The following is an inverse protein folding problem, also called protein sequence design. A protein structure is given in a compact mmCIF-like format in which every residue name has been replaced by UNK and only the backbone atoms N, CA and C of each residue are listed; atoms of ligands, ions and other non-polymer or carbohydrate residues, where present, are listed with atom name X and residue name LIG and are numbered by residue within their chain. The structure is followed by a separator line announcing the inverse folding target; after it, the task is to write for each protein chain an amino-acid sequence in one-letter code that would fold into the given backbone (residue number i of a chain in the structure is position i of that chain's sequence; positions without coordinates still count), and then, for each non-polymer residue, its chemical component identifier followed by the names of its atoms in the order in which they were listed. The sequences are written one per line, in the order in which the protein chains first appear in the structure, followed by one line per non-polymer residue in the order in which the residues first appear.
data_IF_949691183465
#
_entry.id   IF_949691183465
#
_cell.length_a   1.000
_cell.length_b   1.000
_cell.length_c   1.000
_cell.angle_alpha   90.00
_cell.angle_beta   90.00
_cell.angle_gamma   90.00
#
_symmetry.space_group_name_H-M   'P 1'
#
loop_
_entity.id
_entity.type
_entity.pdbx_description
1 polymer ?
#
# COMPACT_ATOMS: atom_id res chain seq x y z
N UNK A 1 1.07 -4.06 15.69
CA UNK A 1 1.55 -4.42 14.65
C UNK A 1 0.25 -5.76 14.14
N UNK A 2 0.20 -5.75 12.48
CA UNK A 2 -0.75 -6.27 11.96
C UNK A 2 -0.04 -7.97 11.55
N UNK A 3 -0.58 -8.38 10.92
CA UNK A 3 -0.11 -10.18 10.40
C UNK A 3 1.01 -9.98 9.58
N UNK A 4 1.25 -8.68 8.64
CA UNK A 4 1.65 -8.75 7.92
C UNK A 4 3.37 -7.97 8.28
N UNK A 5 3.04 -6.90 9.09
CA UNK A 5 4.38 -6.52 9.56
C UNK A 5 4.90 -7.40 10.60
N UNK A 6 4.31 -8.04 11.23
CA UNK A 6 4.70 -9.23 12.20
C UNK A 6 5.66 -10.29 11.24
N UNK A 7 5.12 -10.89 10.35
CA UNK A 7 5.76 -11.48 9.23
C UNK A 7 7.06 -11.29 8.85
N UNK A 8 7.06 -9.78 8.62
CA UNK A 8 8.21 -9.41 7.70
C UNK A 8 9.40 -8.91 8.67
N UNK A 9 8.75 -8.26 10.04
CA UNK A 9 9.94 -8.26 11.02
C UNK A 9 10.70 -9.85 11.31
N UNK A 10 9.48 -10.75 11.31
CA UNK A 10 10.47 -12.12 12.17
C UNK A 10 11.35 -12.19 10.97
N UNK A 11 11.14 -12.14 10.03
CA UNK A 11 11.97 -12.49 8.46
C UNK A 11 13.20 -11.86 8.14
N UNK A 12 12.73 -10.79 8.38
CA UNK A 12 14.14 -9.72 8.76
C UNK A 12 14.96 -10.18 9.71
N UNK A 13 14.42 -10.14 10.90
CA UNK A 13 15.35 -10.61 11.96
C UNK A 13 16.07 -11.80 11.93
N UNK A 14 15.53 -12.83 11.12
CA UNK A 14 16.42 -14.04 11.03
C UNK A 14 17.29 -14.04 10.00
N UNK A 15 17.05 -13.02 9.07
CA UNK A 15 18.01 -12.95 7.72
C UNK A 15 19.10 -12.43 8.37
N UNK A 16 19.47 -11.45 9.30
CA UNK A 16 20.44 -10.03 9.36
C UNK A 16 21.93 -10.88 9.77
N UNK A 17 21.71 -11.90 10.68
CA UNK A 17 22.95 -12.65 11.66
C UNK A 17 23.44 -13.65 10.21
N UNK A 18 22.82 -14.59 9.57
CA UNK A 18 23.01 -15.22 8.27
C UNK A 18 23.28 -14.12 7.37
N UNK A 19 22.97 -13.40 6.71
CA UNK A 19 23.73 -12.32 5.61
C UNK A 19 24.53 -11.51 6.38
N UNK A 20 24.89 -11.20 7.10
CA UNK A 20 26.13 -10.41 7.54
C UNK A 20 27.19 -11.30 7.69
N UNK A 21 26.69 -12.70 8.20
CA UNK A 21 28.05 -13.66 8.19
C UNK A 21 28.47 -14.14 6.97
N UNK A 22 27.68 -14.08 5.93
CA UNK A 22 27.92 -13.97 4.53
C UNK A 22 28.81 -13.17 4.00
N UNK A 23 28.12 -12.11 4.22
CA UNK A 23 29.59 -11.16 3.57
C UNK A 23 30.36 -10.94 4.11
N UNK A 24 30.72 -10.99 5.53
CA UNK A 24 32.01 -11.33 6.37
C UNK A 24 32.64 -12.14 5.85
N UNK A 25 32.49 -13.51 5.71
CA UNK A 25 33.15 -14.40 5.06
C UNK A 25 33.40 -14.56 3.70
N UNK A 26 32.73 -13.96 2.71
CA UNK A 26 32.77 -13.74 1.85
C UNK A 26 34.38 -12.76 1.42
N UNK A 27 34.54 -11.93 2.04
CA UNK A 27 35.27 -10.99 2.40
C UNK A 27 36.46 -11.33 3.19
N UNK A 28 36.54 -12.53 3.69
CA UNK A 28 37.62 -12.85 4.34
C UNK A 28 37.87 -11.88 5.77
N UNK A 29 37.01 -11.09 6.15
CA UNK A 29 36.68 -9.99 7.74
C UNK A 29 36.38 -10.64 8.56
N UNK A 30 36.93 -10.30 9.96
CA UNK A 30 36.43 -10.47 11.22
C UNK A 30 35.44 -10.62 11.67
N UNK A 31 34.62 -11.96 12.07
CA UNK A 31 33.37 -12.25 12.56
C UNK A 31 32.96 -12.23 13.79
N UNK A 32 32.84 -10.77 14.40
CA UNK A 32 33.16 -10.63 15.64
C UNK A 32 31.49 -10.76 16.24
N UNK A 33 31.06 -11.78 17.31
CA UNK A 33 29.72 -12.06 17.36
C UNK A 33 29.40 -10.92 18.00
N UNK A 34 29.85 -10.29 19.04
CA UNK A 34 29.09 -9.19 19.70
C UNK A 34 28.45 -7.74 18.90
N UNK A 35 29.61 -7.20 17.95
CA UNK A 35 28.27 -6.43 17.33
C UNK A 35 27.36 -6.66 16.29
N UNK A 36 27.66 -7.35 16.11
CA UNK A 36 26.35 -9.01 15.33
C UNK A 36 24.89 -8.81 16.01
N UNK A 37 25.57 -9.04 17.62
CA UNK A 37 24.14 -9.44 18.41
C UNK A 37 23.62 -7.79 18.74
N UNK A 38 24.97 -6.84 18.97
CA UNK A 38 24.56 -5.25 19.21
C UNK A 38 22.83 -4.89 17.90
N UNK A 39 23.91 -4.93 16.52
CA UNK A 39 23.11 -5.01 15.78
C UNK A 39 21.58 -5.19 15.34
N UNK A 40 21.75 -6.76 15.88
CA UNK A 40 20.34 -7.32 15.91
C UNK A 40 19.43 -6.95 17.17
N UNK A 41 20.15 -6.69 18.65
CA UNK A 41 19.17 -5.80 19.19
C UNK A 41 18.20 -4.84 18.83
N UNK A 42 19.33 -3.94 17.99
CA UNK A 42 18.89 -2.30 17.78
C UNK A 42 17.77 -2.87 16.73
N UNK A 43 17.93 -3.25 15.29
CA UNK A 43 17.19 -3.96 14.53
C UNK A 43 15.61 -4.16 15.22
N UNK A 44 15.88 -5.04 15.97
CA UNK A 44 14.81 -5.66 17.18
C UNK A 44 13.65 -4.37 17.40
N UNK A 45 14.17 -3.63 17.96
CA UNK A 45 14.15 -2.46 18.69
C UNK A 45 13.30 -1.13 17.70
N UNK A 46 13.86 -1.40 16.63
CA UNK A 46 13.67 -0.16 15.72
C UNK A 46 12.43 -0.84 14.53
N UNK A 47 12.64 -1.76 14.49
CA UNK A 47 11.66 -2.49 13.19
C UNK A 47 9.99 -2.53 14.00
N UNK A 48 10.24 -2.75 15.78
CA UNK A 48 9.16 -2.77 16.12
C UNK A 48 8.25 -1.69 16.52
N UNK A 49 9.35 -0.50 16.81
CA UNK A 49 8.67 0.82 16.98
C UNK A 49 8.18 1.04 15.50
N UNK A 50 8.99 1.07 14.54
CA UNK A 50 8.66 1.10 13.35
C UNK A 50 7.32 0.76 12.66
N UNK A 51 6.85 -0.37 12.81
CA UNK A 51 5.89 -1.58 12.39
C UNK A 51 4.69 -1.14 13.50
N UNK A 52 4.96 -1.13 14.70
CA UNK A 52 3.77 -0.41 15.70
C UNK A 52 3.10 0.38 15.01
N UNK A 53 3.42 1.39 14.26
CA UNK A 53 3.12 2.42 13.57
C UNK A 53 1.49 2.44 12.56
N UNK A 54 0.83 3.36 12.40
CA UNK A 54 -0.13 3.56 11.36
C UNK A 54 0.87 3.03 10.14
N UNK A 55 0.58 2.61 9.48
CA UNK A 55 1.09 3.15 7.66
C UNK A 55 1.32 4.16 7.22
N UNK A 56 0.36 5.38 7.47
CA UNK A 56 0.46 6.58 6.88
C UNK A 56 1.71 7.20 7.98
N UNK A 57 2.12 6.64 9.00
CA UNK A 57 2.84 7.69 10.39
C UNK A 57 3.92 6.37 10.12
N UNK A 58 4.19 5.55 9.18
CA UNK A 58 5.45 4.83 8.88
C UNK A 58 6.54 6.06 8.19
N UNK A 59 7.01 6.61 8.69
CA UNK A 59 8.01 7.71 7.72
C UNK A 59 8.81 6.62 7.06
N UNK A 60 9.97 5.71 7.73
CA UNK A 60 10.73 5.06 7.14
C UNK A 60 10.08 3.85 6.62
N UNK A 61 11.19 2.59 5.44
CA UNK A 61 10.76 1.37 5.18
C UNK A 61 11.64 0.27 6.26
N UNK A 62 10.88 -0.70 5.95
CA UNK A 62 11.52 -2.10 6.80
C UNK A 62 12.86 -2.13 6.07
N UNK A 63 13.65 -1.93 5.11
CA UNK A 63 14.40 -2.14 4.11
C UNK A 63 15.92 -0.87 4.98
N UNK A 64 14.88 0.24 5.14
CA UNK A 64 16.17 1.11 5.70
C UNK A 64 16.62 0.79 7.06
N UNK A 65 15.99 0.81 8.18
CA UNK A 65 15.72 0.09 9.59
C UNK A 65 17.13 -0.82 9.10
N UNK A 66 16.52 -2.34 8.30
CA UNK A 66 17.96 -3.11 8.02
C UNK A 66 18.54 -2.72 7.91
N UNK A 67 19.18 -1.64 7.16
CA UNK A 67 20.78 -1.44 6.65
C UNK A 67 20.36 0.08 7.68
N UNK A 68 19.91 0.57 8.27
CA UNK A 68 20.86 1.67 9.13
C UNK A 68 21.73 0.28 10.49
N UNK A 69 21.05 -1.08 11.08
CA UNK A 69 21.48 -1.82 11.62
C UNK A 69 23.21 -2.13 11.72
N UNK A 70 23.58 -1.88 10.81
CA UNK A 70 24.68 -2.03 10.18
C UNK A 70 25.88 -0.97 11.17
N UNK A 71 25.59 0.09 11.41
CA UNK A 71 26.43 0.92 12.37
C UNK A 71 27.56 0.12 12.99
N UNK A 72 26.76 -0.46 14.15
CA UNK A 72 27.64 -1.64 15.67
C UNK A 72 29.16 -2.24 14.44
N UNK A 73 28.31 -3.15 13.56
CA UNK A 73 29.22 -3.98 12.77
C UNK A 73 30.36 -2.70 12.18
N UNK A 74 30.26 -1.99 11.22
CA UNK A 74 30.72 -1.00 10.89
C UNK A 74 32.10 -0.19 11.56
N UNK A 75 31.30 0.34 12.72
CA UNK A 75 32.52 0.57 14.17
C UNK A 75 33.16 -0.16 14.03
N UNK A 76 32.87 -2.00 14.74
CA UNK A 76 34.14 -2.91 15.07
C UNK A 76 34.50 -3.00 13.67
N UNK A 77 34.67 -3.24 12.67
CA UNK A 77 35.39 -3.17 11.67
C UNK A 77 36.63 -2.11 11.59
N UNK A 78 36.34 -1.08 11.66
CA UNK A 78 37.12 0.20 11.88
C UNK A 78 37.71 0.15 12.93
N UNK A 79 37.44 -0.15 13.86
CA UNK A 79 38.43 -0.08 15.35
C UNK A 79 39.37 -1.57 15.12
N UNK A 80 38.99 -2.13 14.09
CA UNK A 80 39.96 -3.21 14.07
C UNK A 80 41.34 -3.05 13.35
N UNK A 81 41.47 -1.74 12.33
CA UNK A 81 41.90 -1.51 11.60
C UNK A 81 41.94 -2.45 10.05
N UNK A 82 40.59 -2.94 9.62
CA UNK A 82 40.52 -3.33 7.93
C UNK A 82 40.20 -2.13 7.32
N UNK A 83 41.20 -2.33 6.11
CA UNK A 83 40.72 -0.94 5.18
C UNK A 83 39.26 -0.77 4.48
N UNK A 84 38.55 0.16 4.74
CA UNK A 84 37.40 -0.02 3.77
C UNK A 84 37.41 -0.13 2.17
N UNK A 85 36.50 -0.47 1.53
CA UNK A 85 36.74 -0.52 0.34
C UNK A 85 36.17 0.78 -0.32
N UNK A 86 36.72 0.23 -1.59
CA UNK A 86 36.32 1.45 -2.51
C UNK A 86 34.98 1.32 -2.59
N UNK A 87 33.50 2.70 -2.47
CA UNK A 87 32.53 2.46 -2.63
C UNK A 87 32.23 3.06 -4.25
N UNK A 88 30.98 2.86 -4.60
CA UNK A 88 30.33 3.84 -6.19
C UNK A 88 29.93 4.82 -5.22
N UNK A 89 29.96 6.00 -6.07
CA UNK A 89 29.61 7.43 -5.10
C UNK A 89 28.25 7.63 -4.88
N UNK A 90 27.63 6.68 -5.81
CA UNK A 90 26.05 6.71 -5.85
C UNK A 90 25.54 5.81 -4.46
N UNK A 91 26.02 4.53 -4.20
CA UNK A 91 25.69 3.67 -3.12
C UNK A 91 26.38 4.59 -1.68
N UNK A 92 27.49 5.46 -1.82
CA UNK A 92 27.39 6.40 -0.79
C UNK A 92 26.80 7.43 -0.08
N UNK A 93 26.27 8.15 -1.46
CA UNK A 93 24.84 8.94 -1.46
C UNK A 93 23.85 8.73 -0.71
N UNK A 94 23.57 7.00 -0.99
CA UNK A 94 22.17 6.54 -0.71
C UNK A 94 22.25 5.89 1.09
N UNK A 95 23.27 5.63 0.82
CA UNK A 95 23.74 4.45 2.23
C UNK A 95 24.97 5.39 2.63
N UNK A 96 25.20 6.51 3.53
CA UNK A 96 26.21 7.91 3.91
C UNK A 96 26.98 6.09 4.94
N UNK A 97 26.04 5.77 6.10
CA UNK A 97 26.84 5.39 7.24
C UNK A 97 26.84 4.14 6.93
N UNK A 98 27.36 3.61 5.78
CA UNK A 98 27.44 1.77 5.64
C UNK A 98 28.97 2.03 5.12
N UNK A 99 29.59 2.86 5.41
CA UNK A 99 31.57 2.24 5.77
C UNK A 99 32.30 1.26 4.54
N UNK A 100 31.40 0.25 5.05
CA UNK A 100 32.30 -1.24 5.23
C UNK A 100 31.28 -1.83 3.95
N UNK A 101 30.63 -1.03 3.22
CA UNK A 101 29.44 -1.77 1.90
C UNK A 101 28.97 -3.15 2.68
N UNK A 102 28.34 -3.22 3.85
CA UNK A 102 27.89 -4.38 4.63
C UNK A 102 26.58 -4.32 4.23
N UNK A 103 25.51 -3.68 4.14
CA UNK A 103 24.13 -3.17 4.46
C UNK A 103 23.64 -4.04 2.37
N UNK A 104 22.46 -4.81 2.51
CA UNK A 104 22.28 -5.02 1.59
C UNK A 104 21.46 -3.75 0.90
N UNK A 105 21.36 -4.20 -1.04
CA UNK A 105 20.83 -2.93 -1.87
C UNK A 105 19.21 -2.82 -1.71
N UNK A 106 19.15 -4.25 -1.08
CA UNK A 106 17.50 -4.55 -2.13
C UNK A 106 17.31 -5.63 -1.23
N UNK A 107 16.55 -6.20 -0.30
CA UNK A 107 15.73 -6.91 0.18
C UNK A 107 15.83 -8.52 -0.26
N UNK A 108 15.80 -8.21 -1.95
CA UNK A 108 15.84 -9.50 -2.63
C UNK A 108 17.29 -10.03 -2.40
N UNK A 109 18.56 -9.40 -1.71
CA UNK A 109 19.38 -10.14 -1.40
C UNK A 109 19.65 -10.85 0.16
N UNK A 110 18.59 -10.92 0.62
CA UNK A 110 17.95 -11.45 2.06
C UNK A 110 17.42 -12.92 1.74
N UNK A 111 16.89 -13.17 0.89
CA UNK A 111 16.55 -14.53 0.21
C UNK A 111 15.00 -14.13 -0.12
N UNK A 112 14.33 -14.97 -0.44
CA UNK A 112 12.95 -14.97 -1.38
C UNK A 112 12.17 -14.79 -0.81
N UNK A 113 11.96 -15.03 0.65
CA UNK A 113 10.61 -15.21 1.83
C UNK A 113 10.63 -13.70 2.25
N UNK A 114 11.69 -13.62 2.60
CA UNK A 114 12.42 -11.54 2.99
C UNK A 114 11.33 -10.88 1.59
N UNK A 115 12.12 -11.27 0.54
CA UNK A 115 11.55 -10.42 -0.24
C UNK A 115 10.26 -10.21 -0.70
N UNK A 116 9.27 -11.13 -0.69
CA UNK A 116 8.07 -11.54 -0.48
C UNK A 116 7.02 -11.11 0.10
N UNK A 117 7.73 -10.64 1.49
CA UNK A 117 7.27 -9.97 2.52
C UNK A 117 7.23 -8.89 2.42
N UNK A 118 8.43 -7.96 1.91
CA UNK A 118 8.74 -7.15 2.11
C UNK A 118 7.85 -6.21 0.66
N UNK A 119 7.33 -6.61 0.19
CA UNK A 119 6.33 -6.89 -1.38
C UNK A 119 5.39 -6.65 -1.05
N UNK A 120 4.68 -7.70 0.21
CA UNK A 120 3.33 -7.67 0.45
C UNK A 120 3.08 -6.25 1.66
N UNK A 121 3.98 -6.14 2.46
CA UNK A 121 3.90 -4.88 3.24
C UNK A 121 3.80 -3.70 2.71
N UNK A 122 4.41 -3.47 1.53
CA UNK A 122 4.86 -2.19 0.97
C UNK A 122 3.14 -2.26 -0.03
N UNK A 123 2.75 -3.24 -0.47
CA UNK A 123 1.08 -3.22 -1.37
C UNK A 123 0.26 -3.19 0.42
N UNK A 124 0.17 -3.41 1.09
CA UNK A 124 -0.43 -3.07 2.43
C UNK A 124 -0.43 -1.57 3.10
N UNK A 125 0.69 -1.23 2.95
CA UNK A 125 0.81 0.31 3.33
C UNK A 125 0.58 1.30 1.96
N UNK A 126 0.90 0.69 0.56
CA UNK A 126 0.23 1.43 -0.41
C UNK A 126 -0.97 1.68 -0.12
N UNK A 127 -1.73 0.60 -0.25
CA UNK A 127 -3.58 0.26 -0.22
C UNK A 127 -3.86 1.72 1.12
N UNK A 128 -3.18 1.48 2.39
CA UNK A 128 -3.56 2.13 3.58
C UNK A 128 -3.57 3.54 2.98
N UNK A 129 -2.43 4.05 2.36
CA UNK A 129 -1.86 5.39 1.96
C UNK A 129 -3.06 5.81 0.90
N UNK A 130 -3.01 5.24 -0.15
CA UNK A 130 -3.96 5.35 -1.03
C UNK A 130 -5.59 5.16 -1.13
N UNK A 131 -6.33 6.50 -0.39
CA UNK A 131 -8.03 5.63 -0.29
C UNK A 131 -8.29 6.31 -1.83
N UNK A 132 -9.00 5.04 -2.07
CA UNK A 132 -9.44 4.94 -3.14
C UNK A 132 -10.73 5.72 -3.63
N UNK A 133 -11.20 6.38 -4.97
CA UNK A 133 -11.80 7.24 -5.06
C UNK A 133 -13.12 7.00 -5.86
N UNK A 134 -14.27 7.57 -5.09
CA UNK A 134 -16.11 6.89 -5.59
C UNK A 134 -15.88 8.22 -6.11
N UNK A 135 -16.36 7.84 -7.67
CA UNK A 135 -17.37 8.77 -8.49
C UNK A 135 -18.44 8.79 -8.62
N UNK A 136 -19.48 9.75 -8.38
CA UNK A 136 -20.71 9.55 -8.13
C UNK A 136 -21.72 11.19 -9.04
N UNK A 137 -22.49 10.41 -9.86
CA UNK A 137 -23.26 11.13 -11.04
C UNK A 137 -24.56 11.04 -10.33
N UNK A 138 -24.92 12.28 -9.59
CA UNK A 138 -25.71 12.57 -8.86
C UNK A 138 -26.66 13.89 -8.94
N UNK A 139 -27.80 14.29 -9.60
CA UNK A 139 -28.15 15.51 -9.76
C UNK A 139 -29.03 16.10 -8.12
N UNK A 140 -29.24 15.10 -7.45
CA UNK A 140 -29.73 15.49 -6.27
C UNK A 140 -28.71 15.52 -5.06
N UNK A 141 -28.84 16.77 -4.49
CA UNK A 141 -27.75 17.09 -2.98
C UNK A 141 -27.48 16.33 -2.03
N UNK A 142 -28.74 15.90 -1.53
CA UNK A 142 -29.40 14.95 -0.61
C UNK A 142 -28.82 13.37 -0.91
N UNK A 143 -28.69 13.12 -1.98
CA UNK A 143 -28.27 11.97 -2.48
C UNK A 143 -26.71 12.07 -2.47
N UNK A 144 -26.29 12.61 -2.40
CA UNK A 144 -24.96 12.98 -2.84
C UNK A 144 -24.10 12.95 -1.65
N UNK A 145 -24.76 14.09 -0.50
CA UNK A 145 -24.67 14.06 0.66
C UNK A 145 -24.50 12.60 1.70
N UNK A 146 -25.52 11.87 1.00
CA UNK A 146 -25.25 10.44 2.37
C UNK A 146 -24.68 9.55 1.54
N UNK A 147 -24.33 9.70 0.23
CA UNK A 147 -23.35 8.80 -0.53
C UNK A 147 -21.89 9.03 0.25
N UNK A 148 -21.58 10.44 0.50
CA UNK A 148 -20.31 11.01 0.94
C UNK A 148 -20.08 10.54 2.49
N UNK A 149 -21.16 10.48 3.17
CA UNK A 149 -20.97 10.26 4.46
C UNK A 149 -20.45 8.91 4.53
N UNK A 150 -21.23 8.16 3.90
CA UNK A 150 -21.50 6.54 4.09
C UNK A 150 -19.75 6.27 3.50
N UNK A 151 -19.33 6.89 2.24
CA UNK A 151 -18.36 6.14 1.68
C UNK A 151 -17.05 7.10 2.35
N UNK A 152 -16.92 7.64 2.89
CA UNK A 152 -15.77 8.75 4.18
C UNK A 152 -15.84 7.75 4.94
N UNK A 153 -16.63 7.34 5.71
CA UNK A 153 -16.74 6.47 6.47
C UNK A 153 -16.60 5.02 6.43
N UNK A 154 -16.15 4.84 4.90
CA UNK A 154 -15.47 3.56 4.61
C UNK A 154 -13.85 3.88 3.95
N UNK A 155 -14.31 4.68 4.16
CA UNK A 155 -12.01 4.82 3.82
C UNK A 155 -12.35 5.54 2.11
N UNK A 156 -13.21 5.91 1.48
CA UNK A 156 -13.43 6.46 0.10
C UNK A 156 -12.84 7.94 0.36
N UNK A 157 -12.36 8.37 -0.72
CA UNK A 157 -12.53 9.97 -1.25
C UNK A 157 -13.27 9.69 -2.03
N UNK A 158 -14.97 10.56 -2.46
CA UNK A 158 -15.51 11.04 -2.68
C UNK A 158 -15.46 12.05 -3.96
N UNK A 159 -15.80 12.14 -5.05
CA UNK A 159 -16.11 12.86 -5.96
C UNK A 159 -17.28 13.16 -6.97
N UNK A 160 -17.67 14.22 -6.84
CA UNK A 160 -18.87 14.33 -7.75
C UNK A 160 -18.04 14.47 -9.13
N UNK A 161 -18.79 13.69 -10.10
CA UNK A 161 -18.88 14.07 -11.85
C UNK A 161 -20.16 14.71 -12.71
N UNK A 162 -19.92 15.04 -14.07
CA UNK A 162 -20.65 15.67 -14.54
C UNK A 162 -21.34 14.38 -15.78
N UNK A 163 -20.43 13.70 -16.02
CA UNK A 163 -20.54 12.93 -16.99
C UNK A 163 -19.37 11.59 -17.25
N UNK A 164 -18.79 11.00 -18.74
CA UNK A 164 -18.31 10.44 -18.81
C UNK A 164 -16.83 10.43 -18.82
N UNK A 165 -16.56 11.88 -19.24
CA UNK A 165 -15.18 12.17 -19.05
C UNK A 165 -14.11 12.40 -17.80
N UNK A 166 -15.13 12.43 -17.12
CA UNK A 166 -14.29 11.63 -15.49
C UNK A 166 -14.18 10.74 -14.74
N UNK A 167 -14.70 9.60 -15.59
CA UNK A 167 -14.91 8.48 -14.48
C UNK A 167 -13.39 7.43 -14.53
N UNK A 168 -12.43 8.22 -15.23
CA UNK A 168 -11.07 7.49 -15.05
C UNK A 168 -10.39 8.21 -13.79
N UNK A 169 -9.61 6.56 -13.29
CA UNK A 169 -8.64 6.25 -12.33
C UNK A 169 -9.62 6.61 -10.72
N UNK A 170 -11.25 5.73 -10.74
CA UNK A 170 -11.81 5.94 -9.92
C UNK A 170 -11.84 4.27 -9.57
N UNK A 171 -12.00 3.83 -8.26
CA UNK A 171 -12.28 2.35 -8.24
C UNK A 171 -13.83 1.95 -8.45
N UNK A 172 -14.90 2.99 -7.89
CA UNK A 172 -16.39 2.56 -8.32
C UNK A 172 -16.82 4.06 -8.69
N UNK A 173 -17.91 3.42 -9.38
CA UNK A 173 -18.85 4.45 -9.89
C UNK A 173 -20.47 4.48 -9.48
N UNK A 174 -20.95 5.42 -8.62
CA UNK A 174 -22.28 5.24 -8.75
C UNK A 174 -22.75 6.38 -9.60
N UNK A 175 -24.41 5.95 -10.51
CA UNK A 175 -24.79 6.83 -11.22
C UNK A 175 -26.17 6.56 -11.01
N UNK A 176 -27.12 7.93 -10.83
CA UNK A 176 -28.40 8.49 -10.90
C UNK A 176 -28.89 8.12 -11.96
N UNK A 177 -29.62 6.88 -12.25
CA UNK A 177 -30.56 6.73 -13.97
C UNK A 177 -31.50 7.72 -14.15
N UNK A 178 -31.49 8.65 -13.56
CA UNK A 178 -32.29 9.99 -13.89
C UNK A 178 -31.78 10.95 -14.77
N UNK A 179 -30.53 11.12 -14.23
CA UNK A 179 -28.99 12.27 -15.14
C UNK A 179 -29.02 11.57 -16.61
N UNK A 180 -29.19 12.82 -17.06
CA UNK A 180 -29.30 12.89 -18.88
C UNK A 180 -27.59 11.61 -19.56
N UNK A 181 -27.11 12.42 -18.45
CA UNK A 181 -25.50 11.78 -18.36
C UNK A 181 -25.38 10.51 -18.11
N UNK A 182 -26.76 9.14 -17.98
CA UNK A 182 -26.27 8.34 -17.11
C UNK A 182 -25.63 7.41 -17.74
N UNK A 183 -26.57 7.00 -19.09
CA UNK A 183 -25.99 5.88 -20.33
C UNK A 183 -24.68 6.15 -20.54
N UNK A 184 -24.26 7.13 -21.15
CA UNK A 184 -22.55 7.60 -21.74
C UNK A 184 -21.69 7.11 -20.12
N UNK A 185 -22.32 7.95 -19.20
CA UNK A 185 -21.56 7.57 -17.97
C UNK A 185 -20.72 6.08 -17.62
N UNK A 186 -22.31 4.98 -17.33
CA UNK A 186 -21.73 3.62 -17.72
C UNK A 186 -21.38 2.96 -18.72
N UNK A 187 -21.50 3.30 -19.84
CA UNK A 187 -20.54 2.98 -20.86
C UNK A 187 -18.96 2.95 -20.99
N UNK A 188 -19.13 4.62 -20.66
CA UNK A 188 -17.00 4.92 -20.40
C UNK A 188 -16.65 3.93 -19.20
N UNK A 189 -17.57 3.85 -17.89
CA UNK A 189 -17.24 3.36 -17.12
C UNK A 189 -16.54 2.03 -16.62
N UNK A 190 -17.81 1.12 -17.45
CA UNK A 190 -17.39 -0.26 -17.89
C UNK A 190 -16.42 -0.75 -18.96
N UNK A 191 -16.38 0.14 -19.57
CA UNK A 191 -15.08 0.39 -21.02
C UNK A 191 -13.70 0.62 -20.64
N UNK A 192 -13.47 0.84 -19.08
CA UNK A 192 -12.54 0.54 -18.06
C UNK A 192 -12.61 -0.12 -17.40
N UNK A 193 -13.57 -1.68 -17.28
CA UNK A 193 -13.22 -2.08 -16.46
C UNK A 193 -13.89 -1.99 -14.63
N UNK A 194 -14.74 -0.31 -14.82
CA UNK A 194 -14.86 0.00 -13.38
C UNK A 194 -15.62 -0.33 -12.91
N UNK A 195 -16.14 -0.94 -12.11
CA UNK A 195 -17.54 -1.04 -10.99
C UNK A 195 -18.25 -0.25 -11.55
N UNK A 196 -19.30 -0.41 -12.06
CA UNK A 196 -20.29 0.90 -11.88
C UNK A 196 -21.94 0.28 -11.01
N UNK A 197 -22.47 1.02 -10.55
CA UNK A 197 -23.75 0.93 -9.80
C UNK A 197 -25.04 2.07 -10.09
N UNK A 198 -25.71 1.45 -10.85
CA UNK A 198 -27.04 2.50 -11.30
C UNK A 198 -28.04 2.24 -10.04
N UNK A 199 -28.44 3.44 -9.48
CA UNK A 199 -29.66 3.91 -8.83
C UNK A 199 -31.01 4.95 -9.50
N UNK A 200 -32.49 4.16 -9.49
CA UNK A 200 -32.85 5.62 -9.88
C UNK A 200 -34.52 5.22 -9.39
N UNK A 201 -35.72 5.56 -9.76
CA UNK A 201 -36.83 5.49 -9.21
C UNK A 201 -37.50 3.60 -9.70
N UNK A 202 -37.99 3.44 -8.50
CA UNK A 202 -38.41 2.14 -8.49
C UNK A 202 -39.00 1.27 -9.47
N UNK A 203 -40.18 2.72 -9.96
CA UNK A 203 -41.19 2.44 -11.62
C UNK A 203 -40.26 2.29 -12.95
N UNK A 204 -39.02 2.33 -12.26
CA UNK A 204 -37.86 2.53 -13.63
C UNK A 204 -37.30 0.99 -14.10
N UNK A 205 -38.06 -0.02 -14.54
CA UNK A 205 -37.32 -1.09 -14.65
C UNK A 205 -36.72 -1.29 -16.37
N UNK A 206 -37.23 -0.22 -17.05
CA UNK A 206 -36.51 -0.65 -18.43
C UNK A 206 -35.14 0.54 -18.40
N UNK A 207 -35.09 1.63 -17.43
CA UNK A 207 -33.68 2.18 -16.92
C UNK A 207 -32.92 1.21 -16.43
N UNK A 208 -32.92 0.20 -15.23
CA UNK A 208 -32.17 -0.49 -14.82
C UNK A 208 -31.88 -1.71 -15.51
N UNK A 209 -32.84 -2.50 -16.59
CA UNK A 209 -32.49 -2.96 -17.54
C UNK A 209 -31.67 -3.20 -19.00
N UNK A 210 -31.49 -1.20 -19.25
CA UNK A 210 -31.06 -0.55 -20.09
C UNK A 210 -29.20 -0.35 -19.51
N UNK A 211 -29.64 0.22 -17.86
CA UNK A 211 -28.05 0.37 -16.95
C UNK A 211 -27.42 -1.00 -17.24
N UNK A 212 -27.70 -2.56 -17.00
CA UNK A 212 -27.45 -3.51 -17.15
C UNK A 212 -26.71 -4.06 -18.45
N UNK A 213 -27.37 -3.93 -19.38
CA UNK A 213 -26.99 -4.00 -20.97
C UNK A 213 -25.81 -3.21 -21.04
N UNK A 214 -25.65 -1.85 -20.84
CA UNK A 214 -24.50 -1.09 -20.87
C UNK A 214 -23.49 -1.46 -20.06
N UNK A 215 -23.44 -2.64 -19.43
CA UNK A 215 -22.27 -2.72 -18.25
C UNK A 215 -22.28 -2.59 -16.82
N UNK A 216 -23.34 -2.11 -16.34
CA UNK A 216 -23.88 -1.56 -14.73
C UNK A 216 -23.75 -2.92 -14.49
N UNK A 217 -23.02 -3.16 -13.14
CA UNK A 217 -22.39 -4.04 -12.41
C UNK A 217 -23.89 -4.28 -11.65
N UNK A 218 -24.78 -3.46 -11.46
CA UNK A 218 -25.95 -3.31 -10.82
C UNK A 218 -26.51 -2.11 -10.76
N UNK A 219 -27.78 -2.57 -10.83
CA UNK A 219 -29.05 -1.84 -11.34
C UNK A 219 -30.08 -1.76 -10.28
N UNK A 220 -30.66 -0.94 -9.42
CA UNK A 220 -31.08 -1.22 -8.56
C UNK A 220 -32.37 0.32 -8.21
N UNK A 221 -33.47 -0.02 -7.40
CA UNK A 221 -34.35 0.97 -6.63
C UNK A 221 -33.02 1.78 -5.58
N UNK A 222 -33.62 3.00 -5.80
CA UNK A 222 -32.80 3.97 -5.11
C UNK A 222 -33.17 3.62 -3.59
N UNK A 223 -33.92 3.82 -2.99
CA UNK A 223 -34.44 2.93 -1.90
C UNK A 223 -34.32 2.01 -1.52
N UNK A 224 -34.00 0.65 -2.35
CA UNK A 224 -32.80 0.12 -2.17
C UNK A 224 -31.29 -0.09 -1.64
N UNK A 225 -31.29 0.74 -2.59
CA UNK A 225 -29.40 1.24 -3.09
C UNK A 225 -29.22 2.35 -1.55
N UNK A 226 -30.14 2.97 -1.16
CA UNK A 226 -29.56 3.49 0.42
C UNK A 226 -29.91 2.76 1.65
N UNK A 227 -30.39 1.29 1.71
CA UNK A 227 -30.16 0.56 1.91
C UNK A 227 -29.04 -0.24 2.26
N UNK A 228 -28.87 -0.68 1.17
CA UNK A 228 -27.43 -1.47 1.08
C UNK A 228 -26.44 -0.38 0.85
N UNK A 229 -26.56 0.43 0.81
CA UNK A 229 -25.43 1.07 0.27
C UNK A 229 -24.13 1.29 0.96
N UNK A 230 -23.87 0.87 2.67
CA UNK A 230 -22.80 0.50 2.95
C UNK A 230 -21.95 -0.96 2.35
N UNK A 231 -23.07 -2.20 2.22
CA UNK A 231 -22.71 -3.11 1.61
C UNK A 231 -22.40 -3.03 0.19
N UNK A 232 -22.32 -2.60 -0.57
CA UNK A 232 -22.27 -2.01 -1.98
C UNK A 232 -20.83 -1.36 -1.82
N UNK A 233 -20.60 -0.87 -0.71
CA UNK A 233 -18.62 -0.30 -0.63
C UNK A 233 -18.05 -1.44 -0.64
N UNK A 234 -16.96 -2.28 -1.09
CA UNK A 234 -15.84 -2.82 -0.74
C UNK A 234 -15.17 -2.48 0.54
N UNK A 235 -14.93 -3.51 2.08
CA UNK A 235 -13.99 -2.71 3.25
C UNK A 235 -12.78 -3.09 2.36
N UNK A 236 -11.99 -1.71 2.40
CA UNK A 236 -10.36 -1.43 2.56
C UNK A 236 -10.01 -2.06 3.53
N UNK A 237 -10.24 -2.32 4.62
CA UNK A 237 -10.00 -2.42 6.28
C UNK A 237 -9.33 -3.91 6.05
#
# INVERSE_FOLDING_TARGET
MDETSRALRDRLLNAYAPYLGGVLAARGWPADSAPIREGEAWLRDALDELLDLPYPEQRRTPLEVFQEAFAAPNDALAAQGVPAPRRDPVVVAALPGDTYDLAPASSAALGEDVWRSHLEWGAAKAAAVTRPTLAVLAANLLDRDRIERVAVARGYRVQPIQGPDRVHGHALVFVDLTDAAADATIAAAAGEGIRVIGFGPHVDEFAMTRARSLGATAAMARSQFFRDLAALLPSFV
#
